data_IF_134353502091
#
_entry.id   IF_134353502091
#
_cell.length_a   1.000
_cell.length_b   1.000
_cell.length_c   1.000
_cell.angle_alpha   90.00
_cell.angle_beta   90.00
_cell.angle_gamma   90.00
#
_symmetry.space_group_name_H-M   'P 1'
#
loop_
_entity.id
_entity.type
_entity.pdbx_description
1 polymer ?
#
# COMPACT_ATOMS: atom_id res chain seq x y z
N UNK A 1 -27.27 1.59 4.65
CA UNK A 1 -26.04 1.77 5.47
C UNK A 1 -24.74 1.89 4.63
N UNK A 2 -24.59 2.37 3.65
CA UNK A 2 -23.35 1.98 2.49
C UNK A 2 -22.24 2.51 2.42
N UNK A 3 -22.29 3.96 4.09
CA UNK A 3 -20.77 4.87 4.22
C UNK A 3 -19.82 4.03 5.46
N UNK A 4 -19.64 2.97 5.80
CA UNK A 4 -19.36 2.40 6.96
C UNK A 4 -18.07 1.94 6.73
N UNK A 5 -18.15 1.39 5.39
CA UNK A 5 -17.02 0.54 4.52
C UNK A 5 -15.65 1.25 4.28
N UNK A 6 -15.95 2.59 3.59
CA UNK A 6 -15.33 3.84 3.40
C UNK A 6 -14.62 4.67 5.20
N UNK A 7 -15.67 4.82 6.22
CA UNK A 7 -15.28 5.45 6.93
C UNK A 7 -14.50 4.88 7.92
N UNK A 8 -14.53 2.91 7.94
CA UNK A 8 -13.63 2.20 8.56
C UNK A 8 -12.42 2.23 7.41
N UNK A 9 -12.54 2.08 6.56
CA UNK A 9 -11.25 2.42 5.80
C UNK A 9 -10.13 3.91 6.07
N UNK A 10 -10.73 5.06 5.59
CA UNK A 10 -9.88 6.09 5.87
C UNK A 10 -9.21 5.81 7.70
N UNK A 11 -10.24 5.20 8.57
CA UNK A 11 -9.82 5.40 10.19
C UNK A 11 -8.51 4.61 9.94
N UNK A 12 -8.77 3.50 9.32
CA UNK A 12 -7.47 2.57 9.39
C UNK A 12 -6.47 3.03 8.87
N UNK A 13 -6.45 3.70 7.25
CA UNK A 13 -5.63 3.95 6.78
C UNK A 13 -5.16 5.54 7.54
N UNK A 14 -5.44 6.54 8.21
CA UNK A 14 -5.24 7.47 9.05
C UNK A 14 -4.58 6.70 10.27
N UNK A 15 -4.97 5.92 10.83
CA UNK A 15 -4.17 5.22 11.93
C UNK A 15 -2.97 4.72 11.75
N UNK A 16 -2.61 3.98 10.21
CA UNK A 16 -1.19 3.83 10.11
C UNK A 16 -0.64 4.99 10.35
N UNK A 17 -1.11 6.24 9.41
CA UNK A 17 0.11 7.48 8.86
C UNK A 17 0.27 7.61 10.34
N UNK A 18 -0.38 7.86 11.28
CA UNK A 18 -0.43 8.03 13.15
C UNK A 18 0.45 7.70 13.98
N UNK A 19 0.85 5.95 13.15
CA UNK A 19 1.77 4.89 14.22
C UNK A 19 0.69 4.14 15.25
N UNK A 20 -0.61 4.47 14.91
CA UNK A 20 -1.51 3.79 16.29
C UNK A 20 -1.99 2.58 16.29
N UNK A 21 -1.66 2.15 14.98
CA UNK A 21 -2.19 1.33 14.72
C UNK A 21 -1.38 -0.43 13.91
N UNK A 22 -0.16 0.42 13.99
CA UNK A 22 0.78 0.01 13.10
C UNK A 22 2.15 -0.93 13.27
N UNK A 23 2.29 -2.33 12.55
CA UNK A 23 3.48 -2.44 12.70
C UNK A 23 4.89 -1.45 12.66
N UNK A 24 5.91 -1.78 12.91
CA UNK A 24 7.40 -0.99 13.10
C UNK A 24 7.57 -0.54 11.58
N UNK A 25 7.68 -1.57 10.50
CA UNK A 25 7.47 -1.28 9.13
C UNK A 25 6.60 0.37 8.83
N UNK A 26 5.03 -0.21 8.44
CA UNK A 26 4.26 0.76 8.58
C UNK A 26 4.62 2.30 9.01
N UNK A 27 4.88 2.08 10.30
CA UNK A 27 4.77 3.63 10.97
C UNK A 27 5.92 4.87 10.41
N UNK A 28 7.62 3.98 10.32
CA UNK A 28 8.40 4.18 9.41
C UNK A 28 7.69 4.74 8.07
N UNK A 29 7.23 4.16 7.47
CA UNK A 29 6.80 4.33 5.85
C UNK A 29 5.42 5.31 5.47
N UNK A 30 4.83 5.38 6.37
CA UNK A 30 3.29 6.08 6.14
C UNK A 30 3.17 7.45 7.25
N UNK A 31 4.22 7.45 7.90
CA UNK A 31 4.30 8.80 9.04
C UNK A 31 3.86 9.68 8.24
N UNK A 32 3.04 10.71 8.53
CA UNK A 32 2.87 11.73 7.21
C UNK A 32 2.15 12.13 6.53
N UNK A 33 1.56 10.86 5.98
CA UNK A 33 0.91 10.62 5.23
C UNK A 33 -0.82 11.24 5.53
N UNK A 34 -1.15 12.44 4.46
CA UNK A 34 -2.10 13.26 4.69
C UNK A 34 -3.77 12.73 4.04
N UNK A 35 -4.56 12.21 4.60
CA UNK A 35 -6.24 11.94 3.31
C UNK A 35 -6.39 13.33 3.38
N UNK A 36 -6.32 13.40 1.76
CA UNK A 36 -7.49 14.54 1.42
C UNK A 36 -8.66 14.45 1.07
N UNK A 37 -8.96 13.41 0.19
CA UNK A 37 -9.91 13.26 -0.05
C UNK A 37 -10.21 11.21 -0.52
N UNK A 38 -11.50 11.04 0.42
CA UNK A 38 -12.07 9.96 0.41
C UNK A 38 -13.44 9.91 -0.19
N UNK A 39 -13.75 8.55 -1.39
CA UNK A 39 -14.67 8.16 -1.39
C UNK A 39 -15.12 6.76 -1.81
N UNK A 40 -15.97 6.32 -2.02
CA UNK A 40 -15.46 4.60 -2.02
C UNK A 40 -14.96 4.23 -3.74
N UNK A 41 -14.19 3.60 -3.51
CA UNK A 41 -13.32 3.15 -4.72
C UNK A 41 -12.07 4.11 -4.87
N UNK A 42 -11.70 5.22 -4.04
CA UNK A 42 -10.90 6.08 -4.36
C UNK A 42 -10.73 6.82 -3.42
N UNK A 43 -9.21 7.25 -3.17
CA UNK A 43 -8.45 7.96 -2.13
C UNK A 43 -7.37 8.55 -2.95
N UNK A 44 -7.97 9.94 -2.26
CA UNK A 44 -6.15 11.11 -2.72
C UNK A 44 -5.71 11.40 -1.15
N UNK A 45 -3.95 11.25 -1.08
CA UNK A 45 -3.37 11.98 0.16
C UNK A 45 -2.19 12.37 -0.67
N UNK A 46 -1.95 13.45 0.15
CA UNK A 46 -0.69 14.22 0.40
C UNK A 46 0.52 13.51 1.25
N UNK A 47 1.17 13.70 0.53
CA UNK A 47 2.68 12.83 1.59
C UNK A 47 3.95 13.76 1.26
N UNK A 48 4.50 13.88 2.30
CA UNK A 48 6.28 14.70 2.38
C UNK A 48 6.49 13.36 2.55
N UNK A 49 7.78 13.68 1.93
CA UNK A 49 9.01 12.10 1.74
C UNK A 49 9.81 12.49 2.98
N UNK A 50 9.65 11.55 3.99
CA UNK A 50 10.10 11.23 5.60
C UNK A 50 11.93 11.36 5.31
N UNK A 51 12.64 12.07 6.00
CA UNK A 51 13.67 11.63 5.71
C UNK A 51 14.44 10.45 6.25
N UNK A 52 13.75 9.61 7.49
CA UNK A 52 13.99 8.00 7.76
C UNK A 52 13.63 7.21 6.62
N UNK A 53 12.94 7.64 5.60
CA UNK A 53 12.83 6.55 4.21
C UNK A 53 14.06 6.66 3.19
N UNK A 54 14.87 7.68 3.49
CA UNK A 54 16.03 7.56 2.44
C UNK A 54 16.45 6.41 2.33
N UNK A 55 16.74 6.44 0.27
CA UNK A 55 18.19 5.68 0.05
C UNK A 55 19.14 6.02 0.44
N UNK A 56 20.40 5.56 -0.61
CA UNK A 56 21.71 6.24 -0.17
C UNK A 56 22.63 7.21 -1.33
N UNK A 57 21.18 7.39 -2.30
CA UNK A 57 21.63 8.79 -3.28
C UNK A 57 20.70 9.77 -2.55
N UNK A 58 19.71 9.45 -1.51
CA UNK A 58 19.02 10.50 -0.81
C UNK A 58 17.89 10.69 -1.66
N UNK A 59 16.88 9.94 -2.38
CA UNK A 59 16.07 9.42 -2.56
C UNK A 59 15.18 8.81 -2.02
N UNK A 60 14.00 8.94 -2.26
CA UNK A 60 12.51 7.85 -1.57
C UNK A 60 13.06 6.62 -1.88
N UNK A 61 13.47 5.90 -0.85
CA UNK A 61 13.48 4.48 -1.15
C UNK A 61 12.39 3.88 -1.79
N UNK A 62 12.62 2.81 -2.77
CA UNK A 62 10.91 2.58 -3.63
C UNK A 62 10.65 1.24 -3.29
N UNK A 63 10.94 0.71 -1.66
CA UNK A 63 10.49 0.05 -1.02
C UNK A 63 9.80 0.24 -0.19
N UNK A 64 10.01 1.43 0.57
CA UNK A 64 9.32 2.58 1.32
C UNK A 64 7.94 2.93 0.68
N UNK A 65 8.01 3.28 -0.77
CA UNK A 65 6.88 3.74 -1.31
C UNK A 65 5.99 2.86 -1.83
N UNK A 66 6.67 1.51 -2.34
CA UNK A 66 5.52 0.22 -2.45
C UNK A 66 4.96 -0.28 -1.30
N UNK A 67 5.33 0.15 -0.15
CA UNK A 67 4.60 -0.09 1.48
C UNK A 67 3.88 0.93 0.97
N UNK A 68 3.94 2.35 0.83
CA UNK A 68 2.51 3.09 0.79
C UNK A 68 1.59 2.94 -0.35
N UNK A 69 2.69 2.43 -1.66
CA UNK A 69 1.22 2.14 -2.41
C UNK A 69 0.19 0.96 -2.53
N UNK A 70 0.59 0.18 -1.67
CA UNK A 70 -0.18 -0.98 -1.43
C UNK A 70 -0.93 -0.75 -0.05
N UNK A 71 -0.52 0.10 0.89
CA UNK A 71 -1.85 0.26 2.09
C UNK A 71 -2.33 1.41 1.48
N UNK A 72 -2.39 1.97 0.47
CA UNK A 72 -3.37 3.21 0.10
C UNK A 72 -3.89 2.41 -0.77
N UNK A 73 -3.67 1.71 -1.51
CA UNK A 73 -4.49 0.58 -2.38
C UNK A 73 -5.63 -0.62 -1.73
N UNK A 74 -5.19 -0.94 -0.54
CA UNK A 74 -5.70 -1.73 0.12
C UNK A 74 -6.76 -1.17 0.80
N UNK A 75 -6.54 0.60 0.97
CA UNK A 75 -7.39 1.47 1.57
C UNK A 75 -8.90 1.44 0.95
N UNK A 76 -8.14 1.75 -0.37
CA UNK A 76 -9.45 2.24 -1.75
C UNK A 76 -9.78 1.17 -1.64
N UNK A 77 -9.37 -0.40 -1.60
CA UNK A 77 -10.07 -1.57 -1.69
C UNK A 77 -11.22 -1.70 -0.86
N UNK A 78 -10.98 -1.67 0.10
CA UNK A 78 -11.96 -1.89 1.79
C UNK A 78 -13.02 -1.08 1.82
N UNK A 79 -12.58 0.23 1.07
CA UNK A 79 -13.99 1.51 0.70
C UNK A 79 -15.04 0.62 -0.09
N UNK A 80 -14.45 -0.44 -1.16
CA UNK A 80 -15.87 -1.01 -1.69
C UNK A 80 -16.33 -2.58 -1.72
N UNK A 81 -15.05 -2.85 -0.91
CA UNK A 81 -15.27 -4.67 -0.54
C UNK A 81 -15.99 -4.78 0.88
N UNK A 82 -15.55 -3.85 1.64
CA UNK A 82 -15.64 -4.10 3.18
C UNK A 82 -14.78 -4.97 3.80
N UNK A 83 -13.97 -5.70 3.11
CA UNK A 83 -12.98 -6.55 3.75
C UNK A 83 -11.78 -7.69 3.01
N UNK A 84 -10.64 -7.08 2.83
CA UNK A 84 -9.35 -7.69 2.10
C UNK A 84 -9.18 -8.87 3.02
N UNK A 85 -8.86 -9.91 1.89
CA UNK A 85 -7.87 -11.14 2.45
C UNK A 85 -6.49 -11.16 2.33
N UNK A 86 -6.50 -10.94 0.89
CA UNK A 86 -5.23 -11.39 0.31
C UNK A 86 -4.77 -10.22 -0.89
N UNK A 87 -3.34 -9.98 -1.37
CA UNK A 87 -3.27 -9.14 -2.23
C UNK A 87 -2.60 -10.71 -2.78
N UNK A 88 -3.29 -10.80 -4.44
CA UNK A 88 -3.03 -11.65 -5.25
C UNK A 88 -2.02 -11.58 -6.12
N UNK A 89 -2.04 -9.94 -6.45
CA UNK A 89 -0.78 -9.83 -7.60
C UNK A 89 -0.77 -8.02 -7.00
N UNK A 90 0.35 -7.78 -7.66
CA UNK A 90 1.46 -6.35 -7.38
C UNK A 90 2.41 -6.12 -8.13
N UNK A 91 2.23 -4.84 -8.79
CA UNK A 91 3.00 -4.04 -9.95
C UNK A 91 3.19 -3.20 -9.63
N UNK A 92 4.81 -2.56 -9.42
CA UNK A 92 5.07 -1.31 -9.46
C UNK A 92 6.07 -0.66 -10.61
N UNK A 93 5.44 0.17 -11.68
CA UNK A 93 6.32 0.71 -12.40
C UNK A 93 6.89 2.17 -11.94
N UNK A 94 8.22 2.23 -11.82
CA UNK A 94 8.80 3.32 -11.29
C UNK A 94 9.55 4.47 -12.51
N UNK A 95 8.96 5.29 -12.73
CA UNK A 95 8.93 6.62 -14.16
C UNK A 95 10.36 7.86 -13.50
N UNK A 96 10.43 7.84 -11.89
CA UNK A 96 10.93 9.03 -11.96
C UNK A 96 11.67 8.90 -10.22
N UNK A 97 12.93 9.63 -10.07
CA UNK A 97 12.85 9.62 -8.14
C UNK A 97 12.26 10.76 -7.33
N UNK A 98 12.49 10.52 -6.59
CA UNK A 98 11.30 11.81 -5.80
C UNK A 98 12.60 11.79 -4.51
N UNK A 99 12.67 13.31 -3.95
CA UNK A 99 13.96 13.68 -3.03
C UNK A 99 13.33 13.62 -1.86
N UNK A 100 13.50 13.11 -0.56
CA UNK A 100 13.49 13.60 0.48
C UNK A 100 12.66 14.34 0.82
N UNK A 101 11.87 15.22 1.82
CA UNK A 101 11.02 16.44 1.74
C UNK A 101 10.55 16.63 1.26
N UNK A 102 10.18 16.36 -0.30
CA UNK A 102 9.43 16.38 -1.54
C UNK A 102 8.39 16.11 -1.10
N UNK A 103 6.91 17.30 -1.82
CA UNK A 103 5.71 16.92 -1.60
C UNK A 103 5.20 16.38 -2.91
N UNK A 104 4.59 14.93 -2.71
CA UNK A 104 3.92 13.74 -3.53
C UNK A 104 2.19 13.91 -3.47
N UNK A 105 1.78 13.63 -4.46
CA UNK A 105 0.33 13.28 -4.38
C UNK A 105 0.30 12.14 -4.83
N UNK A 106 -0.60 11.23 -3.88
CA UNK A 106 -0.90 9.79 -4.30
C UNK A 106 -2.36 9.39 -4.29
N UNK A 107 -2.66 8.91 -5.63
CA UNK A 107 -4.37 8.44 -5.92
C UNK A 107 -4.08 7.57 -6.34
N UNK A 108 -5.39 6.55 -5.16
CA UNK A 108 -5.63 5.20 -5.54
C UNK A 108 -7.14 5.11 -6.08
N UNK A 109 -7.23 4.37 -7.35
CA UNK A 109 -8.02 4.17 -7.63
C UNK A 109 -8.91 2.88 -8.51
N UNK A 110 -10.15 1.90 -7.58
CA UNK A 110 -11.00 0.83 -7.89
C UNK A 110 -11.24 1.19 -9.64
N UNK A 111 -10.13 0.55 -10.48
CA UNK A 111 -10.58 0.13 -11.74
C UNK A 111 -11.51 -0.57 -12.40
N UNK A 112 -11.83 -1.70 -11.32
CA UNK A 112 -12.49 -3.54 -11.74
C UNK A 112 -12.68 -4.14 -10.85
N UNK A 113 -14.02 -5.12 -11.06
CA UNK A 113 -14.17 -6.29 -9.80
C UNK A 113 -14.61 -7.10 -10.90
N UNK A 114 -14.05 -8.43 -10.30
CA UNK A 114 -14.31 -9.68 -11.13
C UNK A 114 -14.45 -10.84 -10.06
N UNK A 115 -15.81 -10.90 -9.77
CA UNK A 115 -16.33 -11.80 -8.26
C UNK A 115 -15.49 -11.32 -7.42
N UNK A 116 -14.71 -11.75 -6.72
CA UNK A 116 -14.13 -11.65 -5.33
C UNK A 116 -12.87 -10.82 -5.44
N UNK A 117 -12.62 -10.44 -6.94
CA UNK A 117 -11.08 -9.77 -6.86
C UNK A 117 -11.52 -8.64 -7.23
N UNK A 118 -11.12 -7.54 -7.14
CA UNK A 118 -10.57 -6.30 -7.15
C UNK A 118 -9.62 -5.52 -7.17
N UNK A 119 -9.48 -3.96 -8.54
CA UNK A 119 -8.54 -3.95 -9.18
C UNK A 119 -7.93 -2.97 -8.64
N UNK A 120 -6.99 -2.64 -7.90
CA UNK A 120 -6.80 -0.75 -7.80
C UNK A 120 -5.36 -0.68 -8.33
N UNK A 121 -5.74 0.87 -9.21
CA UNK A 121 -4.48 1.38 -9.49
C UNK A 121 -3.78 2.64 -8.65
N UNK A 122 -2.69 2.81 -8.60
CA UNK A 122 -2.15 3.68 -7.22
C UNK A 122 -1.10 4.23 -8.47
N UNK A 123 -1.47 6.11 -8.50
CA UNK A 123 -0.69 6.93 -9.26
C UNK A 123 0.21 7.70 -8.10
N UNK A 124 1.24 7.87 -7.79
CA UNK A 124 2.46 8.36 -6.96
C UNK A 124 2.81 9.92 -8.10
N UNK A 125 2.43 11.01 -8.11
CA UNK A 125 2.99 12.46 -8.63
C UNK A 125 3.11 13.15 -8.14
N UNK A 126 4.62 13.92 -8.81
CA UNK A 126 5.53 15.22 -7.84
C UNK A 126 3.77 16.24 -7.73
N UNK A 127 3.64 17.05 -6.59
CA UNK A 127 3.04 17.72 -6.67
C UNK A 127 3.23 19.25 -7.20
N UNK A 128 4.49 19.63 -7.50
CA UNK A 128 4.51 20.74 -8.71
C UNK A 128 4.52 20.82 -9.83
N UNK A 129 4.83 19.91 -10.06
CA UNK A 129 4.74 19.52 -11.51
C UNK A 129 3.78 18.74 -12.37
N UNK A 130 3.04 17.59 -11.67
CA UNK A 130 2.20 16.64 -11.59
C UNK A 130 3.19 15.20 -12.46
N UNK A 131 4.54 15.37 -12.67
CA UNK A 131 5.16 14.74 -12.79
C UNK A 131 4.65 12.91 -12.38
N UNK A 132 4.80 12.25 -13.17
CA UNK A 132 4.26 10.73 -12.52
C UNK A 132 5.34 9.97 -11.80
N UNK A 133 5.56 9.89 -10.68
CA UNK A 133 6.81 9.43 -10.19
C UNK A 133 6.79 7.59 -10.00
N UNK A 134 5.36 7.31 -9.43
CA UNK A 134 5.22 5.41 -10.09
C UNK A 134 4.26 5.47 -10.28
N UNK A 135 3.81 4.12 -10.81
CA UNK A 135 2.19 4.00 -11.29
C UNK A 135 2.22 2.41 -10.43
N UNK A 136 1.28 2.38 -9.40
CA UNK A 136 1.33 0.68 -8.86
C UNK A 136 0.01 0.11 -9.12
N UNK A 137 -0.40 -1.07 -9.53
CA UNK A 137 -1.50 -2.38 -10.09
C UNK A 137 -1.34 -3.40 -9.05
N UNK A 138 -2.44 -3.46 -8.71
CA UNK A 138 -2.67 -4.65 -7.45
C UNK A 138 -4.32 -5.19 -7.62
N UNK A 139 -4.07 -6.43 -7.59
CA UNK A 139 -5.26 -6.49 -7.27
C UNK A 139 -5.25 -7.78 -6.06
N UNK A 140 -6.36 -7.77 -5.56
CA UNK A 140 -6.83 -8.48 -4.36
C UNK A 140 -7.78 -9.18 -4.14
N UNK A 141 -7.94 -10.04 -3.49
CA UNK A 141 -9.01 -10.81 -3.02
C UNK A 141 -9.80 -10.26 -2.13
N UNK A 142 -11.27 -10.13 -2.19
CA UNK A 142 -11.85 -9.62 -1.19
C UNK A 142 -13.29 -10.71 -0.45
N UNK A 143 -13.95 -10.90 0.28
CA UNK A 143 -14.78 -11.29 0.72
C UNK A 143 -16.33 -10.69 0.91
N UNK A 144 -17.53 -10.34 -0.38
CA UNK A 144 -18.82 -9.92 0.26
C UNK A 144 -19.51 -10.55 0.72
N UNK A 145 -19.09 -11.14 1.96
CA UNK A 145 -19.80 -11.96 2.98
C UNK A 145 -21.38 -11.02 3.11
N UNK A 146 -22.38 -11.26 2.77
CA UNK A 146 -23.21 -10.91 3.92
C UNK A 146 -23.71 -11.36 5.00
N UNK A 147 -23.08 -11.43 5.67
CA UNK A 147 -22.98 -12.03 7.47
C UNK A 147 -24.37 -10.91 7.95
N UNK A 148 -25.09 -11.46 8.74
CA UNK A 148 -26.08 -10.87 9.53
C UNK A 148 -25.26 -10.47 10.55
N UNK A 149 -25.38 -9.05 11.18
CA UNK A 149 -25.03 -8.61 12.70
C UNK A 149 -24.92 -9.47 13.71
N UNK A 150 -23.83 -9.87 13.76
CA UNK A 150 -23.36 -10.78 15.18
C UNK A 150 -22.44 -11.01 15.04
N UNK A 151 -21.20 -10.57 16.16
CA UNK A 151 -19.98 -11.01 16.76
C UNK A 151 -19.00 -10.83 16.06
N UNK A 152 -17.75 -10.26 16.86
CA UNK A 152 -16.45 -10.07 16.67
C UNK A 152 -15.96 -9.08 16.21
N UNK A 153 -15.32 -8.05 17.25
CA UNK A 153 -14.45 -6.91 16.20
C UNK A 153 -13.15 -7.50 15.25
N UNK A 154 -13.45 -7.09 14.08
CA UNK A 154 -12.82 -7.47 12.71
C UNK A 154 -11.39 -6.61 13.07
N UNK A 155 -11.19 -6.04 13.65
CA UNK A 155 -9.64 -4.61 13.08
C UNK A 155 -8.62 -5.60 13.76
N UNK A 156 -8.74 -6.52 15.05
CA UNK A 156 -7.29 -6.81 15.37
C UNK A 156 -7.02 -8.03 14.51
N UNK A 157 -8.07 -9.03 14.24
CA UNK A 157 -7.42 -10.12 13.51
C UNK A 157 -6.97 -10.17 12.42
N UNK A 158 -7.78 -9.22 11.41
CA UNK A 158 -7.36 -8.86 9.56
C UNK A 158 -5.90 -8.50 9.55
N UNK A 159 -5.46 -8.02 10.70
CA UNK A 159 -4.00 -7.21 10.78
C UNK A 159 -3.07 -8.72 10.49
N UNK A 160 -3.48 -9.90 10.92
CA UNK A 160 -2.71 -10.75 10.43
C UNK A 160 -2.34 -11.61 9.53
N UNK A 161 -3.53 -11.22 8.99
CA UNK A 161 -4.12 -11.94 7.45
C UNK A 161 -2.99 -10.97 5.81
N UNK A 162 -3.58 -10.04 6.42
CA UNK A 162 -2.79 -8.82 5.10
C UNK A 162 -1.56 -9.03 5.42
N UNK A 163 -1.19 -8.77 6.08
CA UNK A 163 0.33 -8.61 6.85
C UNK A 163 1.14 -10.04 6.56
N UNK A 164 0.79 -11.06 6.94
CA UNK A 164 1.46 -12.31 6.65
C UNK A 164 2.07 -12.65 5.14
N UNK A 165 1.01 -12.08 3.93
CA UNK A 165 1.47 -12.11 2.53
C UNK A 165 2.56 -11.12 2.28
N UNK A 166 2.37 -9.89 2.82
CA UNK A 166 2.99 -8.90 2.72
C UNK A 166 4.47 -8.70 3.38
N UNK A 167 4.48 -9.18 4.38
CA UNK A 167 5.96 -9.67 5.44
C UNK A 167 6.69 -10.57 4.73
N UNK A 168 6.17 -11.96 3.57
CA UNK A 168 7.17 -12.44 3.27
C UNK A 168 7.52 -12.24 1.67
N UNK A 169 7.08 -10.72 1.18
CA UNK A 169 7.86 -10.39 -0.23
C UNK A 169 8.13 -9.08 0.02
N UNK A 170 7.74 -8.24 0.84
CA UNK A 170 8.13 -6.57 0.99
C UNK A 170 10.01 -7.23 1.71
N UNK A 171 10.17 -8.49 2.24
CA UNK A 171 11.25 -8.97 3.03
C UNK A 171 12.43 -9.57 1.88
N UNK A 172 11.52 -9.82 0.94
CA UNK A 172 12.55 -10.80 -0.62
C UNK A 172 12.56 -9.48 -1.04
N UNK A 173 11.93 -8.29 -1.37
CA UNK A 173 12.44 -6.94 -2.11
C UNK A 173 13.78 -6.38 -1.23
N UNK A 174 13.75 -5.92 0.12
CA UNK A 174 14.69 -6.18 0.88
C UNK A 174 15.67 -6.94 1.17
N UNK A 175 16.03 -8.56 0.80
CA UNK A 175 16.74 -9.17 0.95
C UNK A 175 17.41 -9.05 -1.08
N UNK A 176 16.68 -9.10 -1.70
CA UNK A 176 17.31 -9.18 -3.20
C UNK A 176 18.56 -7.74 -2.73
N UNK A 177 18.20 -6.64 -2.87
CA UNK A 177 18.86 -5.43 -2.52
C UNK A 177 20.20 -5.85 -2.20
N UNK A 178 20.50 -6.58 -1.35
CA UNK A 178 21.75 -7.56 -0.94
C UNK A 178 22.82 -8.15 -1.63
N UNK A 179 21.89 -9.34 -2.86
CA UNK A 179 22.45 -10.07 -3.39
C UNK A 179 23.25 -9.37 -4.88
N UNK A 180 22.89 -8.26 -5.24
CA UNK A 180 23.49 -7.61 -6.09
C UNK A 180 25.18 -7.30 -5.65
N UNK A 181 25.56 -7.19 -4.62
CA UNK A 181 26.82 -7.43 -4.49
C UNK A 181 27.80 -7.84 -4.28
N UNK A 182 27.93 -8.90 -4.35
CA UNK A 182 28.35 -10.58 -4.57
C UNK A 182 27.91 -11.19 -5.38
N UNK A 183 27.92 -10.99 -7.00
CA UNK A 183 27.78 -12.16 -8.08
C UNK A 183 29.00 -12.66 -7.92
N UNK A 184 29.60 -13.53 -7.08
CA UNK A 184 30.56 -14.47 -7.48
C UNK A 184 30.29 -16.23 -7.08
N UNK A 185 28.75 -16.47 -8.27
CA UNK A 185 29.07 -18.08 -8.38
C UNK A 185 27.47 -18.39 -8.71
N UNK A 186 27.49 -18.99 -9.61
CA UNK A 186 26.68 -19.25 -10.55
C UNK A 186 26.32 -21.04 -9.49
N UNK A 187 24.61 -21.10 -9.34
CA UNK A 187 24.00 -22.96 -9.33
C UNK A 187 22.36 -22.55 -9.62
N UNK A 188 21.67 -23.57 -9.84
CA UNK A 188 20.40 -23.19 -10.98
C UNK A 188 19.52 -24.11 -9.77
N UNK A 189 18.40 -23.63 -10.65
CA UNK A 189 16.66 -23.78 -10.30
C UNK A 189 16.47 -25.42 -10.78
N UNK A 190 16.40 -26.14 -9.70
CA UNK A 190 15.35 -27.40 -9.91
C UNK A 190 14.03 -26.94 -10.24
N UNK A 191 12.64 -27.57 -11.01
CA UNK A 191 11.80 -27.68 -11.29
C UNK A 191 10.71 -28.09 -10.13
#
# INVERSE_FOLDING_TARGET
MEDGSLQKSLKWLGGLSNGIISHELEALTLEGLQILHGQKGFIRCNFVVPSRVSDADGNWHVGAMATLIDDVGAAAIYSVADHVKASLDFDISFHSTAKIQEEVEIEAKVIGQKGKLTQVVVDVRRKGNGELIALGKQWMASNKDSMKASQVDPMLHHHYQVLYIFERWIGWIFSGSKRNETRGSCFPIPF
#
